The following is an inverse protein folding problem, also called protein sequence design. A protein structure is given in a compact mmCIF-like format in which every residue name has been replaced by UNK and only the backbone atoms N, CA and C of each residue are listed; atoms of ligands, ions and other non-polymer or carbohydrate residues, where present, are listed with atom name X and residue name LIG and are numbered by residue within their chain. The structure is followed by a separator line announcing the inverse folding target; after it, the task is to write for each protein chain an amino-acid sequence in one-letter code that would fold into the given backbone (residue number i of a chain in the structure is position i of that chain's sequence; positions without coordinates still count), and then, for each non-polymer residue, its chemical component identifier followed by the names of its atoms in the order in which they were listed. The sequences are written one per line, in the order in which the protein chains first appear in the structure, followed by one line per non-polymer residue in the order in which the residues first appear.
data_IF_042528619615
#
_entry.id   IF_042528619615
#
_cell.length_a   1.000
_cell.length_b   1.000
_cell.length_c   1.000
_cell.angle_alpha   90.00
_cell.angle_beta   90.00
_cell.angle_gamma   90.00
#
_symmetry.space_group_name_H-M   'P 1'
#
loop_
_entity.id
_entity.type
_entity.pdbx_description
1 polymer ?
#
# COMPACT_ATOMS: atom_id res chain seq x y z
N UNK A 1 -15.38 -14.21 43.01
CA UNK A 1 -15.61 -15.54 42.77
C UNK A 1 -16.67 -15.85 42.49
N UNK A 2 -17.52 -16.78 40.93
CA UNK A 2 -18.21 -17.20 40.49
C UNK A 2 -17.62 -18.26 39.99
N UNK A 3 -17.54 -19.45 39.86
CA UNK A 3 -17.16 -20.83 39.71
C UNK A 3 -17.30 -20.74 37.84
N UNK A 4 -16.67 -20.54 36.96
CA UNK A 4 -16.51 -20.85 35.90
C UNK A 4 -16.42 -22.23 35.37
N UNK A 5 -17.09 -23.05 34.28
CA UNK A 5 -16.85 -24.52 33.49
C UNK A 5 -15.56 -23.98 32.68
N UNK A 6 -14.50 -24.15 32.86
CA UNK A 6 -13.29 -24.91 32.33
C UNK A 6 -14.08 -26.37 31.98
N UNK A 7 -14.14 -26.87 30.43
CA UNK A 7 -14.68 -27.82 30.51
C UNK A 7 -13.25 -28.68 29.71
N UNK A 8 -12.90 -28.88 30.86
CA UNK A 8 -11.52 -29.83 31.03
C UNK A 8 -11.84 -31.20 30.41
N UNK A 9 -12.17 -31.29 29.16
CA UNK A 9 -11.60 -32.55 28.41
C UNK A 9 -10.46 -33.31 28.48
N UNK A 10 -10.32 -34.12 30.12
CA UNK A 10 -9.46 -34.90 29.69
C UNK A 10 -9.90 -36.30 28.79
N UNK A 11 -9.26 -36.45 27.69
CA UNK A 11 -8.95 -37.49 26.63
C UNK A 11 -10.23 -38.26 26.10
N UNK A 12 -10.07 -37.67 24.84
CA UNK A 12 -10.72 -38.76 23.93
C UNK A 12 -10.99 -38.31 22.54
N UNK A 13 -9.66 -37.47 22.04
CA UNK A 13 -10.11 -36.97 20.57
C UNK A 13 -8.80 -36.72 19.88
N UNK A 14 -7.47 -37.06 20.48
CA UNK A 14 -6.33 -37.95 20.04
C UNK A 14 -5.96 -38.67 19.14
N UNK A 15 -7.61 -39.73 18.40
CA UNK A 15 -6.98 -41.06 17.26
C UNK A 15 -7.90 -40.71 15.91
N UNK A 16 -7.75 -39.93 15.44
CA UNK A 16 -7.49 -39.98 13.93
C UNK A 16 -7.09 -39.18 13.28
N UNK A 17 -5.73 -39.03 12.55
CA UNK A 17 -5.10 -38.28 11.38
C UNK A 17 -5.68 -37.80 10.51
N UNK A 18 -6.10 -36.52 10.57
CA UNK A 18 -7.32 -36.05 9.65
C UNK A 18 -6.66 -34.27 9.54
N UNK A 19 -5.81 -33.76 9.35
CA UNK A 19 -5.10 -32.36 9.28
C UNK A 19 -4.69 -32.52 8.15
N UNK A 20 -5.18 -33.06 6.92
CA UNK A 20 -4.62 -33.21 5.78
C UNK A 20 -5.79 -32.95 4.49
N UNK A 21 -5.46 -32.25 4.23
CA UNK A 21 -6.99 -31.36 3.14
C UNK A 21 -8.23 -31.68 3.25
N UNK A 22 -9.25 -30.78 3.73
CA UNK A 22 -10.67 -30.81 3.52
C UNK A 22 -11.62 -29.62 4.04
N UNK A 23 -11.90 -28.08 3.22
CA UNK A 23 -12.91 -27.93 3.00
C UNK A 23 -13.61 -27.05 4.12
N UNK A 24 -14.57 -26.10 4.46
CA UNK A 24 -14.74 -24.78 4.92
C UNK A 24 -15.99 -24.71 6.17
N UNK A 25 -15.70 -26.37 6.67
CA UNK A 25 -17.11 -26.77 7.13
C UNK A 25 -16.71 -27.09 8.45
N UNK A 26 -15.99 -26.64 9.31
CA UNK A 26 -15.91 -26.41 10.72
C UNK A 26 -16.52 -25.61 11.51
N UNK A 27 -17.23 -25.01 11.30
CA UNK A 27 -17.72 -23.94 11.99
C UNK A 27 -18.40 -24.68 13.51
N UNK A 28 -17.77 -24.68 14.24
CA UNK A 28 -18.17 -25.54 15.77
C UNK A 28 -18.52 -24.43 16.74
N UNK A 29 -19.77 -24.01 16.57
CA UNK A 29 -20.48 -22.76 17.39
C UNK A 29 -19.68 -22.74 18.76
N UNK A 30 -19.16 -21.45 19.08
CA UNK A 30 -18.83 -20.79 20.46
C UNK A 30 -19.49 -19.55 20.55
N UNK A 31 -20.00 -19.47 22.17
CA UNK A 31 -20.52 -18.13 22.14
C UNK A 31 -20.66 -18.06 23.84
N UNK A 32 -20.11 -16.72 24.25
CA UNK A 32 -20.06 -16.61 25.52
C UNK A 32 -19.13 -15.16 26.71
N UNK A 33 -19.60 -14.34 26.93
CA UNK A 33 -18.84 -13.28 27.85
C UNK A 33 -17.70 -12.21 27.90
N UNK A 34 -16.77 -11.72 28.30
CA UNK A 34 -15.38 -11.66 28.40
C UNK A 34 -14.66 -12.28 29.72
N UNK A 35 -13.66 -12.63 29.12
CA UNK A 35 -12.53 -13.28 30.35
C UNK A 35 -11.01 -13.36 29.62
N UNK A 36 -10.04 -12.56 30.81
CA UNK A 36 -8.63 -13.18 30.88
C UNK A 36 -8.38 -14.27 31.43
N UNK A 37 -7.84 -15.17 30.73
CA UNK A 37 -7.11 -16.44 30.72
C UNK A 37 -5.61 -16.36 30.68
N UNK A 38 -4.69 -16.56 31.84
CA UNK A 38 -3.38 -16.85 32.09
C UNK A 38 -3.09 -18.05 33.08
N UNK A 39 -2.74 -19.70 31.55
CA UNK A 39 -2.69 -20.83 32.74
C UNK A 39 -1.01 -20.67 33.29
N UNK A 40 -0.47 -19.99 32.72
CA UNK A 40 0.95 -19.80 33.58
C UNK A 40 0.96 -18.84 34.76
N UNK A 41 -0.50 -18.27 35.00
CA UNK A 41 -0.21 -17.77 36.65
C UNK A 41 -0.20 -18.31 37.60
N UNK A 42 0.82 -17.93 38.63
CA UNK A 42 1.20 -18.75 39.83
C UNK A 42 -0.11 -19.20 40.42
N UNK A 43 -0.59 -20.20 40.84
CA UNK A 43 -1.96 -20.27 41.77
C UNK A 43 -3.24 -20.95 41.05
N UNK A 44 -2.92 -20.89 39.60
CA UNK A 44 -3.90 -21.39 38.81
C UNK A 44 -4.19 -23.09 38.97
N UNK A 45 -5.06 -23.22 39.04
CA UNK A 45 -5.71 -24.43 39.28
C UNK A 45 -4.72 -26.02 38.18
N UNK A 46 -4.47 -25.63 36.96
CA UNK A 46 -3.83 -25.66 35.93
C UNK A 46 -2.35 -24.80 36.08
N UNK A 47 -0.89 -25.20 36.22
CA UNK A 47 0.11 -24.31 36.08
C UNK A 47 0.98 -25.25 35.36
N UNK A 48 0.71 -24.74 33.42
CA UNK A 48 1.19 -25.95 32.69
C UNK A 48 2.16 -26.41 32.97
N UNK A 49 1.96 -27.87 32.65
CA UNK A 49 3.24 -29.02 32.65
C UNK A 49 3.63 -29.13 31.16
N UNK A 50 2.75 -29.00 30.62
CA UNK A 50 2.89 -29.40 29.15
C UNK A 50 1.87 -30.35 28.53
N UNK A 51 0.79 -30.06 28.92
CA UNK A 51 -0.39 -30.86 28.60
C UNK A 51 -1.28 -30.13 27.60
N UNK A 52 -1.76 -30.73 27.01
CA UNK A 52 -2.89 -29.99 26.11
C UNK A 52 -3.85 -29.26 26.45
N UNK A 53 -4.33 -28.35 26.16
CA UNK A 53 -5.35 -27.52 26.38
C UNK A 53 -6.48 -26.99 25.70
N UNK A 54 -8.14 -27.06 26.36
CA UNK A 54 -9.21 -26.32 25.31
C UNK A 54 -9.72 -25.05 25.99
N UNK A 55 -9.29 -23.89 25.48
CA UNK A 55 -10.33 -22.68 25.78
C UNK A 55 -10.95 -21.96 24.81
N UNK A 56 -11.95 -21.65 25.89
CA UNK A 56 -13.20 -21.21 24.76
C UNK A 56 -13.16 -19.51 25.24
N UNK A 57 -12.77 -18.59 24.32
CA UNK A 57 -12.95 -17.03 24.90
C UNK A 57 -14.29 -17.25 24.48
N UNK A 58 -14.87 -15.93 24.00
CA UNK A 58 -16.11 -15.28 24.63
C UNK A 58 -16.52 -13.53 23.34
N UNK A 59 -17.61 -13.24 23.17
CA UNK A 59 -18.14 -12.21 22.75
C UNK A 59 -17.44 -11.35 23.26
N UNK A 60 -16.49 -10.88 23.55
CA UNK A 60 -15.76 -9.43 24.30
C UNK A 60 -13.90 -9.54 23.75
N UNK A 61 -13.32 -8.57 23.96
CA UNK A 61 -11.64 -8.67 23.62
C UNK A 61 -10.85 -9.69 25.05
N UNK A 62 -10.79 -10.81 24.70
CA UNK A 62 -10.15 -11.37 25.43
C UNK A 62 -8.72 -11.60 24.88
N UNK A 63 -8.00 -12.05 26.72
CA UNK A 63 -6.46 -12.19 26.28
C UNK A 63 -5.91 -13.50 26.97
N UNK A 64 -5.34 -14.30 26.22
CA UNK A 64 -5.22 -15.88 26.25
C UNK A 64 -3.61 -16.49 26.53
N UNK A 65 -3.39 -16.99 27.18
CA UNK A 65 -1.62 -17.61 27.33
C UNK A 65 -2.16 -18.94 27.75
N UNK A 66 -1.72 -19.86 26.69
CA UNK A 66 -1.74 -21.28 26.16
C UNK A 66 -0.63 -21.94 27.30
N UNK A 67 0.59 -21.67 26.68
CA UNK A 67 1.62 -22.12 27.22
C UNK A 67 2.59 -23.02 26.85
N UNK A 68 2.38 -24.43 27.20
CA UNK A 68 2.83 -25.47 26.54
C UNK A 68 2.12 -26.86 26.73
N UNK A 69 2.10 -27.56 25.30
CA UNK A 69 0.77 -28.16 24.58
C UNK A 69 0.72 -27.59 23.89
N UNK A 70 -0.22 -29.18 22.92
CA UNK A 70 -1.13 -28.72 22.27
C UNK A 70 -2.16 -28.39 21.80
N UNK A 71 -2.51 -27.16 21.94
CA UNK A 71 -3.66 -26.51 22.83
C UNK A 71 -4.53 -25.38 21.22
N UNK A 72 -5.75 -26.02 21.96
CA UNK A 72 -6.81 -25.17 20.72
C UNK A 72 -7.71 -24.22 21.57
N UNK A 73 -7.42 -22.36 21.16
CA UNK A 73 -8.01 -21.77 21.31
C UNK A 73 -9.54 -21.52 20.24
N UNK A 74 -10.61 -21.11 20.87
CA UNK A 74 -11.67 -20.13 20.00
C UNK A 74 -11.82 -19.01 20.92
N UNK A 75 -11.29 -17.70 20.11
CA UNK A 75 -11.95 -16.39 20.37
C UNK A 75 -13.27 -15.78 20.16
N UNK A 76 -14.04 -16.09 19.74
CA UNK A 76 -15.43 -15.81 19.54
C UNK A 76 -15.85 -14.55 19.05
N UNK A 77 -16.11 -13.44 20.00
CA UNK A 77 -16.10 -12.36 19.06
C UNK A 77 -15.49 -11.05 18.92
N UNK A 78 -15.28 -9.79 19.01
CA UNK A 78 -14.12 -9.05 19.53
C UNK A 78 -13.03 -9.10 19.16
N UNK A 79 -11.94 -8.12 19.72
CA UNK A 79 -10.18 -7.92 19.28
C UNK A 79 -9.41 -8.61 19.96
N UNK A 80 -8.98 -10.38 19.35
CA UNK A 80 -9.02 -11.00 20.46
C UNK A 80 -7.24 -11.45 20.46
N UNK A 81 -6.52 -11.84 21.56
CA UNK A 81 -4.95 -11.95 21.75
C UNK A 81 -4.56 -13.16 22.41
N UNK A 82 -4.06 -13.92 21.61
CA UNK A 82 -4.10 -15.47 21.87
C UNK A 82 -2.49 -16.07 21.72
N UNK A 83 -1.71 -16.38 22.75
CA UNK A 83 -0.41 -17.03 22.75
C UNK A 83 -0.38 -18.86 23.01
N UNK A 84 -0.51 -19.23 21.56
CA UNK A 84 -0.08 -20.32 21.91
C UNK A 84 1.48 -21.57 22.48
N UNK A 85 2.19 -21.22 22.46
CA UNK A 85 3.35 -21.20 23.24
C UNK A 85 4.41 -22.36 22.73
N UNK A 86 4.37 -23.26 23.34
CA UNK A 86 4.92 -24.60 22.26
C UNK A 86 4.54 -25.77 22.55
N UNK A 87 4.56 -26.49 21.58
CA UNK A 87 3.21 -27.07 20.85
C UNK A 87 2.90 -27.33 19.65
N UNK A 88 2.18 -28.11 18.96
CA UNK A 88 1.08 -27.77 18.13
C UNK A 88 0.17 -27.22 18.06
N UNK A 89 -0.15 -25.89 18.38
CA UNK A 89 -1.69 -25.21 18.52
C UNK A 89 -2.54 -24.58 17.49
N UNK A 90 -3.49 -24.93 17.61
CA UNK A 90 -4.59 -24.52 17.10
C UNK A 90 -5.20 -23.56 17.41
N UNK A 91 -5.51 -21.86 16.73
CA UNK A 91 -5.99 -20.68 17.44
C UNK A 91 -7.40 -20.30 16.69
N UNK A 92 -8.12 -20.43 16.79
CA UNK A 92 -9.35 -19.23 16.03
C UNK A 92 -9.32 -18.29 16.76
N UNK A 93 -9.26 -17.30 15.83
CA UNK A 93 -10.03 -15.46 16.39
C UNK A 93 -11.17 -15.13 15.96
N UNK A 94 -12.49 -16.03 15.15
CA UNK A 94 -13.25 -15.41 14.57
C UNK A 94 -13.65 -14.58 13.95
N UNK A 95 -14.64 -13.54 15.35
CA UNK A 95 -15.23 -12.53 14.68
C UNK A 95 -14.45 -11.66 15.41
N UNK A 96 -13.55 -10.49 15.08
CA UNK A 96 -12.78 -9.16 15.30
C UNK A 96 -11.66 -8.98 14.62
N UNK A 97 -10.80 -7.93 15.06
CA UNK A 97 -9.63 -7.84 14.53
C UNK A 97 -8.20 -8.72 15.75
N UNK A 98 -7.58 -9.55 14.96
CA UNK A 98 -7.57 -10.52 16.30
C UNK A 98 -5.89 -10.85 16.20
N UNK A 99 -5.07 -10.93 17.13
CA UNK A 99 -4.14 -11.25 16.93
C UNK A 99 -3.34 -12.40 17.88
N UNK A 100 -3.03 -13.71 16.73
CA UNK A 100 -2.76 -14.86 17.39
C UNK A 100 -1.51 -15.41 17.15
N UNK A 101 -0.56 -15.75 17.85
CA UNK A 101 0.56 -15.88 17.76
C UNK A 101 0.79 -17.57 18.55
N UNK A 102 1.33 -18.02 17.37
CA UNK A 102 1.40 -19.60 17.12
C UNK A 102 2.45 -20.36 18.36
N UNK A 103 3.65 -20.03 18.38
CA UNK A 103 5.09 -20.08 18.98
C UNK A 103 6.41 -20.96 18.21
N UNK A 104 6.23 -21.88 19.27
CA UNK A 104 7.23 -23.04 18.86
C UNK A 104 6.62 -24.53 18.47
N UNK A 105 6.79 -24.57 17.31
CA UNK A 105 5.62 -26.06 16.74
C UNK A 105 5.05 -25.47 15.54
N UNK A 106 3.92 -27.07 14.91
CA UNK A 106 3.78 -27.08 13.86
C UNK A 106 2.01 -26.23 14.11
N UNK A 107 1.95 -25.27 14.17
CA UNK A 107 0.63 -23.92 14.41
C UNK A 107 -0.04 -24.32 13.32
N UNK A 108 -1.56 -23.92 13.51
CA UNK A 108 -2.45 -23.67 12.56
C UNK A 108 -3.49 -22.17 13.57
N UNK A 109 -3.28 -21.16 12.56
CA UNK A 109 -3.57 -20.08 12.76
C UNK A 109 -4.92 -19.47 12.07
N UNK A 110 -6.37 -19.25 12.55
CA UNK A 110 -7.09 -19.20 11.87
C UNK A 110 -7.86 -17.39 12.70
N UNK A 111 -7.36 -16.95 11.43
CA UNK A 111 -7.94 -14.99 12.10
C UNK A 111 -9.46 -15.09 11.72
N UNK A 112 -10.18 -15.69 11.03
CA UNK A 112 -11.88 -15.39 11.01
C UNK A 112 -12.27 -14.34 10.40
N UNK A 113 -13.31 -13.34 10.40
CA UNK A 113 -13.57 -12.15 10.12
C UNK A 113 -13.20 -10.61 10.85
N UNK A 114 -12.69 -10.43 9.70
CA UNK A 114 -12.09 -8.44 10.44
C UNK A 114 -10.27 -8.42 10.07
N UNK A 115 -9.75 -7.29 10.58
CA UNK A 115 -8.25 -7.48 9.41
C UNK A 115 -7.45 -7.82 10.75
N UNK A 116 -7.10 -9.50 10.78
CA UNK A 116 -6.30 -10.21 11.86
C UNK A 116 -4.80 -9.49 11.48
N UNK A 117 -4.38 -10.28 12.50
CA UNK A 117 -2.73 -10.53 12.63
C UNK A 117 -2.00 -11.72 13.24
N UNK A 118 -1.50 -12.29 12.25
CA UNK A 118 -1.45 -14.02 13.04
C UNK A 118 0.42 -13.84 12.41
N UNK A 119 1.12 -14.66 13.60
CA UNK A 119 2.08 -14.74 13.81
C UNK A 119 2.89 -16.27 14.31
N UNK A 120 3.69 -16.38 13.61
CA UNK A 120 4.84 -17.48 14.24
C UNK A 120 6.09 -17.32 14.12
N UNK A 121 6.96 -18.30 14.64
CA UNK A 121 8.65 -18.15 15.42
C UNK A 121 9.22 -19.35 14.26
N UNK A 122 9.04 -20.82 14.63
CA UNK A 122 9.07 -21.79 13.82
C UNK A 122 8.09 -22.93 13.82
N UNK A 123 8.36 -23.67 12.89
CA UNK A 123 7.13 -24.71 12.73
C UNK A 123 6.77 -24.62 11.44
N UNK A 124 5.90 -26.21 10.81
CA UNK A 124 5.60 -25.96 9.30
C UNK A 124 4.39 -25.58 10.00
N UNK A 125 3.90 -24.17 9.69
CA UNK A 125 2.91 -23.43 10.02
C UNK A 125 1.63 -22.88 9.31
N UNK A 126 0.06 -23.21 9.44
CA UNK A 126 -1.04 -22.75 8.71
C UNK A 126 -1.62 -21.47 8.69
N UNK A 127 -1.39 -20.95 7.85
CA UNK A 127 -1.78 -19.42 8.15
C UNK A 127 -3.59 -19.06 7.30
N UNK A 128 -3.99 -19.12 8.20
CA UNK A 128 -5.79 -18.34 7.59
C UNK A 128 -5.88 -17.34 7.91
N UNK A 129 -5.76 -16.19 6.86
CA UNK A 129 -6.30 -15.00 7.87
C UNK A 129 -8.39 -14.69 7.59
N UNK A 130 -8.71 -15.28 6.17
CA UNK A 130 -10.63 -15.28 6.44
C UNK A 130 -10.55 -13.67 5.63
N UNK A 131 -11.52 -13.53 6.11
CA UNK A 131 -12.51 -11.93 5.58
C UNK A 131 -11.92 -11.06 6.30
N UNK A 132 -10.98 -9.66 5.50
CA UNK A 132 -10.57 -8.85 5.79
C UNK A 132 -9.29 -8.31 5.36
N UNK A 133 -8.41 -7.85 5.31
CA UNK A 133 -7.09 -7.07 5.56
C UNK A 133 -6.11 -7.40 6.58
N UNK A 134 -5.35 -8.86 6.14
CA UNK A 134 -4.35 -9.66 7.03
C UNK A 134 -3.76 -9.40 6.90
N UNK A 135 -2.42 -9.87 8.10
CA UNK A 135 -0.95 -9.33 8.31
C UNK A 135 -0.46 -10.57 9.00
N UNK A 136 -0.18 -11.84 7.82
CA UNK A 136 0.41 -13.03 8.51
C UNK A 136 2.30 -12.54 8.37
N UNK A 137 2.48 -12.72 9.66
CA UNK A 137 4.09 -12.80 10.28
C UNK A 137 4.43 -14.34 9.70
N UNK A 138 5.83 -14.24 8.95
CA UNK A 138 7.02 -14.94 9.06
C UNK A 138 7.71 -15.62 10.14
N UNK A 139 7.57 -17.44 9.98
CA UNK A 139 8.52 -18.16 11.22
C UNK A 139 9.73 -18.70 9.93
N UNK A 140 10.11 -19.77 10.81
CA UNK A 140 11.33 -20.93 9.73
C UNK A 140 10.43 -21.85 9.96
N UNK A 141 10.19 -22.73 8.68
CA UNK A 141 9.94 -24.06 8.58
C UNK A 141 8.99 -23.54 7.02
N UNK A 142 8.20 -25.16 6.48
CA UNK A 142 7.39 -25.15 5.43
C UNK A 142 5.67 -24.60 5.97
N UNK A 143 5.81 -23.28 5.74
CA UNK A 143 4.42 -22.70 6.04
C UNK A 143 3.09 -22.82 4.70
N UNK A 144 2.21 -22.56 4.76
CA UNK A 144 1.03 -22.10 4.29
C UNK A 144 0.62 -21.21 4.73
N UNK A 145 0.41 -20.07 3.69
CA UNK A 145 -0.23 -18.92 4.03
C UNK A 145 -1.36 -18.68 2.87
N UNK A 146 -2.44 -18.57 3.55
CA UNK A 146 -3.80 -18.55 2.95
C UNK A 146 -4.31 -17.12 3.41
N UNK A 147 -4.27 -15.88 2.38
CA UNK A 147 -5.07 -14.65 2.99
C UNK A 147 -6.49 -14.92 2.64
N UNK A 148 -6.99 -15.77 2.46
CA UNK A 148 -8.67 -15.27 2.36
C UNK A 148 -9.42 -14.71 1.23
N UNK A 149 -9.72 -14.07 2.07
CA UNK A 149 -10.46 -12.72 1.20
C UNK A 149 -10.43 -11.34 1.79
N UNK A 150 -9.94 -10.17 1.00
CA UNK A 150 -9.82 -8.95 1.33
C UNK A 150 -7.92 -8.73 0.61
N UNK A 151 -7.20 -8.18 1.81
CA UNK A 151 -5.95 -7.35 1.00
C UNK A 151 -5.03 -7.77 1.88
N UNK A 152 -4.41 -9.17 1.21
CA UNK A 152 -3.34 -9.60 2.42
C UNK A 152 -1.92 -9.41 2.39
N UNK A 153 -1.25 -9.75 3.42
CA UNK A 153 -0.05 -9.15 3.50
C UNK A 153 1.22 -10.72 4.37
N UNK A 154 1.81 -10.86 3.42
CA UNK A 154 2.73 -11.62 4.15
C UNK A 154 3.47 -10.83 4.63
N UNK A 155 4.99 -11.10 5.48
CA UNK A 155 5.59 -10.09 6.29
C UNK A 155 6.91 -10.78 6.16
N UNK A 156 8.01 -10.88 5.68
CA UNK A 156 9.67 -11.27 5.94
C UNK A 156 10.26 -10.35 6.46
N UNK A 157 9.91 -9.29 7.34
CA UNK A 157 10.75 -8.81 7.82
C UNK A 157 11.70 -9.18 8.75
N UNK A 158 12.94 -8.82 8.94
CA UNK A 158 14.01 -9.70 9.91
C UNK A 158 14.65 -10.81 9.53
N UNK A 159 13.66 -11.78 8.34
CA UNK A 159 14.67 -12.54 7.47
C UNK A 159 15.91 -12.51 6.99
N UNK A 160 16.33 -13.66 6.23
CA UNK A 160 17.50 -13.24 4.84
C UNK A 160 16.58 -12.86 4.04
N UNK A 161 17.09 -12.86 3.08
CA UNK A 161 17.13 -13.21 1.61
C UNK A 161 15.90 -14.20 1.38
N UNK A 162 14.81 -13.72 0.33
CA UNK A 162 13.93 -14.30 -0.04
C UNK A 162 13.39 -14.56 -1.25
N UNK A 163 12.75 -15.24 -1.74
CA UNK A 163 12.12 -16.07 -3.16
C UNK A 163 10.95 -15.81 -3.01
N UNK A 164 9.61 -15.18 -3.33
CA UNK A 164 8.53 -15.36 -3.22
C UNK A 164 7.60 -15.21 -4.74
N UNK A 165 6.94 -16.03 -5.25
CA UNK A 165 5.82 -15.73 -6.16
C UNK A 165 4.97 -16.35 -6.10
N UNK A 166 3.87 -15.18 -5.92
CA UNK A 166 2.55 -15.60 -5.51
C UNK A 166 1.80 -16.04 -6.74
N UNK A 167 2.37 -15.94 -7.65
CA UNK A 167 1.19 -16.42 -9.44
C UNK A 167 1.49 -18.09 -9.48
N UNK A 168 2.26 -18.98 -8.16
CA UNK A 168 2.23 -20.06 -7.99
C UNK A 168 1.22 -20.77 -6.99
N UNK A 169 0.83 -21.15 -6.42
CA UNK A 169 0.43 -21.61 -5.00
C UNK A 169 0.68 -22.98 -4.82
N UNK A 170 1.71 -23.48 -5.57
CA UNK A 170 2.81 -24.71 -5.37
C UNK A 170 3.46 -24.29 -4.28
N UNK A 171 3.56 -25.48 -3.78
CA UNK A 171 5.27 -24.96 -2.57
C UNK A 171 6.13 -24.74 -2.89
N UNK A 172 7.02 -23.76 -2.91
CA UNK A 172 8.20 -22.97 -3.17
C UNK A 172 9.70 -23.33 -2.21
N UNK A 173 10.69 -22.87 -2.36
CA UNK A 173 11.68 -22.56 -1.59
C UNK A 173 11.85 -21.14 -1.57
N UNK A 174 11.18 -20.35 -0.46
CA UNK A 174 11.55 -19.39 -0.20
C UNK A 174 12.90 -18.55 0.36
N UNK A 175 13.85 -19.30 0.38
CA UNK A 175 14.94 -18.77 0.76
C UNK A 175 15.57 -19.57 2.11
N UNK A 176 15.51 -18.17 2.80
CA UNK A 176 16.17 -18.28 4.22
C UNK A 176 14.60 -18.63 5.46
N UNK A 177 13.25 -18.53 4.68
CA UNK A 177 11.90 -19.16 5.28
C UNK A 177 11.75 -20.95 5.34
N UNK A 178 11.87 -21.22 4.38
CA UNK A 178 12.46 -22.53 4.05
C UNK A 178 11.00 -23.05 2.97
N UNK A 179 10.03 -23.79 2.54
CA UNK A 179 9.39 -24.23 1.44
C UNK A 179 8.21 -23.90 1.63
N UNK A 180 7.46 -22.85 1.14
CA UNK A 180 6.19 -21.92 1.66
C UNK A 180 5.18 -22.29 0.36
N UNK A 181 3.98 -21.82 1.13
CA UNK A 181 2.93 -21.84 -0.65
C UNK A 181 2.34 -20.68 -0.08
N UNK A 182 1.80 -20.05 -0.81
CA UNK A 182 0.69 -19.10 -0.88
C UNK A 182 -0.14 -18.92 -1.77
N UNK A 183 -1.56 -18.44 -1.12
CA UNK A 183 -2.73 -18.83 -1.62
C UNK A 183 -3.87 -17.21 -1.27
N UNK A 184 -4.47 -16.82 -2.15
CA UNK A 184 -4.98 -15.55 -1.82
C UNK A 184 -3.86 -14.22 -1.19
N UNK A 185 -3.17 -14.09 -1.56
CA UNK A 185 -1.99 -13.00 -0.81
C UNK A 185 -1.85 -12.01 -2.11
N UNK A 186 -1.93 -10.87 -1.40
CA UNK A 186 -1.81 -9.86 -2.64
C UNK A 186 -0.50 -9.28 -2.26
N UNK A 187 -0.17 -8.64 -1.16
CA UNK A 187 1.31 -7.94 -0.78
C UNK A 187 2.03 -8.83 0.18
N UNK A 188 3.45 -8.27 0.04
CA UNK A 188 4.89 -9.06 0.69
C UNK A 188 5.42 -7.62 0.69
N UNK A 189 6.02 -7.98 1.60
CA UNK A 189 7.25 -7.47 2.70
C UNK A 189 7.87 -7.79 3.00
N UNK A 190 9.09 -7.70 1.83
CA UNK A 190 10.53 -8.54 2.21
C UNK A 190 11.69 -7.80 3.41
N UNK A 191 12.79 -8.35 2.64
CA UNK A 191 13.63 -8.12 3.97
C UNK A 191 14.51 -7.46 3.88
N UNK A 192 15.46 -7.17 4.66
CA UNK A 192 16.59 -6.00 4.32
C UNK A 192 17.89 -6.50 3.39
N UNK A 193 17.45 -7.95 2.46
CA UNK A 193 18.36 -8.64 1.86
C UNK A 193 18.11 -7.94 0.45
N UNK A 194 19.07 -8.62 -0.26
CA UNK A 194 18.37 -9.01 -1.92
C UNK A 194 17.46 -9.95 -2.18
N UNK A 195 16.12 -9.27 -2.46
CA UNK A 195 14.83 -10.43 -2.57
C UNK A 195 14.80 -10.11 -3.78
N UNK A 196 13.79 -11.64 -4.41
CA UNK A 196 13.37 -11.67 -5.51
C UNK A 196 11.71 -11.84 -5.26
N UNK A 197 10.94 -11.07 -5.40
CA UNK A 197 9.53 -11.34 -5.05
C UNK A 197 8.49 -10.64 -6.38
N UNK A 198 7.49 -11.51 -6.87
CA UNK A 198 6.92 -12.01 -7.80
C UNK A 198 5.85 -11.83 -7.60
N UNK A 199 4.80 -11.20 -8.31
CA UNK A 199 3.28 -10.91 -7.89
C UNK A 199 2.28 -11.42 -8.39
N UNK A 200 1.16 -11.65 -8.49
CA UNK A 200 -0.11 -12.62 -9.70
C UNK A 200 -0.46 -11.22 -10.61
N UNK A 201 -2.21 -11.49 -10.49
CA UNK A 201 -2.93 -11.21 -11.63
C UNK A 201 -3.64 -9.57 -10.90
N UNK A 202 -3.26 -9.90 -9.42
CA UNK A 202 -4.67 -8.75 -8.67
C UNK A 202 -3.30 -7.56 -8.66
N UNK A 203 -3.95 -6.80 -7.91
CA UNK A 203 -3.26 -5.50 -7.44
C UNK A 203 -2.29 -5.48 -6.00
N UNK A 204 -1.18 -5.77 -6.79
CA UNK A 204 -0.48 -6.30 -5.45
C UNK A 204 0.81 -4.98 -4.95
N UNK A 205 0.98 -4.73 -4.10
CA UNK A 205 1.87 -4.09 -2.92
C UNK A 205 3.37 -4.76 -2.64
N UNK A 206 4.09 -4.43 -3.40
CA UNK A 206 5.16 -5.30 -3.42
C UNK A 206 6.63 -4.22 -2.17
N UNK A 207 7.47 -4.60 -1.74
CA UNK A 207 8.18 -4.02 -0.40
C UNK A 207 9.38 -4.48 -0.77
N UNK A 208 10.35 -4.53 -1.31
CA UNK A 208 11.79 -5.10 -1.28
C UNK A 208 12.52 -4.84 0.10
N UNK A 209 12.36 -3.50 0.70
CA UNK A 209 12.64 -2.92 2.13
C UNK A 209 14.23 -2.39 1.78
N UNK A 210 14.99 -3.09 1.95
CA UNK A 210 16.59 -2.71 1.59
C UNK A 210 16.91 -4.17 1.03
N UNK A 211 17.99 -3.84 0.43
CA UNK A 211 19.36 -4.67 -0.48
C UNK A 211 19.11 -4.18 -1.70
N UNK A 212 19.00 -5.17 -2.63
CA UNK A 212 19.39 -4.67 -4.26
C UNK A 212 18.30 -5.63 -4.78
N UNK A 213 16.38 -5.74 -4.40
CA UNK A 213 15.45 -6.35 -4.70
C UNK A 213 15.41 -6.07 -6.05
N UNK A 214 14.30 -7.45 -6.75
CA UNK A 214 14.02 -7.79 -7.58
C UNK A 214 12.54 -7.82 -7.38
N UNK A 215 11.34 -6.82 -8.17
CA UNK A 215 10.08 -6.99 -7.62
C UNK A 215 9.51 -7.22 -9.16
N UNK A 216 8.74 -8.14 -8.88
CA UNK A 216 7.70 -8.33 -10.46
C UNK A 216 6.52 -8.22 -10.24
N UNK A 217 5.33 -7.16 -10.80
CA UNK A 217 3.67 -6.84 -10.46
C UNK A 217 3.17 -7.92 -11.28
N UNK A 218 4.16 -8.60 -12.54
CA UNK A 218 3.31 -9.25 -13.15
C UNK A 218 1.90 -9.09 -13.74
N UNK A 219 0.61 -9.12 -13.51
CA UNK A 219 -0.84 -8.60 -13.54
C UNK A 219 -1.28 -7.54 -12.90
N UNK A 220 -2.32 -6.40 -13.33
CA UNK A 220 -3.02 -5.99 -11.96
C UNK A 220 -2.75 -4.40 -12.06
N UNK A 221 -2.80 -3.95 -11.16
CA UNK A 221 -2.47 -2.47 -11.03
C UNK A 221 -1.48 -2.17 -9.28
N UNK A 222 -0.03 -2.70 -10.13
CA UNK A 222 0.79 -2.87 -9.12
C UNK A 222 1.58 -1.49 -8.49
N UNK A 223 2.09 -1.72 -7.20
CA UNK A 223 2.74 -0.54 -6.28
C UNK A 223 4.35 -1.32 -5.96
N UNK A 224 5.01 -0.84 -6.36
CA UNK A 224 6.35 -1.59 -6.07
C UNK A 224 7.22 -0.38 -5.56
N UNK A 225 7.42 -0.94 -4.23
CA UNK A 225 8.54 -0.53 -3.46
C UNK A 225 10.06 -0.97 -3.52
N UNK A 226 10.90 -0.31 -4.02
CA UNK A 226 12.33 -0.97 -3.73
C UNK A 226 12.66 -0.98 -2.96
N UNK A 227 13.36 0.37 -2.19
CA UNK A 227 13.93 0.81 -0.71
C UNK A 227 15.03 1.70 -1.46
N UNK A 228 16.17 1.73 0.23
CA UNK A 228 16.79 1.91 -0.31
C UNK A 228 17.83 0.65 -1.14
N UNK A 229 18.60 0.78 -2.00
CA UNK A 229 18.95 -0.44 -3.21
C UNK A 229 19.51 0.05 -4.49
N UNK A 230 19.66 -0.80 -5.05
CA UNK A 230 19.71 -0.73 -6.72
C UNK A 230 18.86 -1.86 -7.17
N UNK A 231 17.30 -1.66 -6.98
CA UNK A 231 16.26 -2.30 -7.04
C UNK A 231 16.22 -2.43 -8.97
N UNK A 232 15.04 -3.72 -9.28
CA UNK A 232 14.58 -3.92 -10.77
C UNK A 232 13.45 -3.98 -10.08
N UNK A 233 12.49 -2.72 -10.63
CA UNK A 233 11.42 -2.94 -10.29
C UNK A 233 10.13 -2.72 -12.06
N UNK A 234 9.06 -4.23 -11.91
CA UNK A 234 9.02 -4.59 -13.07
C UNK A 234 7.52 -4.89 -13.11
N UNK A 235 6.69 -3.72 -13.49
CA UNK A 235 5.27 -4.12 -13.00
C UNK A 235 4.53 -4.31 -13.88
N UNK A 236 4.75 -5.35 -15.28
CA UNK A 236 4.35 -6.10 -15.66
C UNK A 236 3.59 -5.88 -16.81
N UNK A 237 2.25 -6.25 -16.73
CA UNK A 237 0.73 -5.70 -17.39
C UNK A 237 -0.26 -4.77 -16.08
N UNK A 238 -0.07 -3.88 -16.94
CA UNK A 238 -0.85 -3.01 -15.85
C UNK A 238 -0.93 -1.47 -15.96
N UNK A 239 -1.45 -0.99 -14.93
CA UNK A 239 -0.91 0.38 -14.49
C UNK A 239 -0.55 0.31 -13.60
N UNK A 240 1.05 0.43 -13.21
CA UNK A 240 1.84 -0.04 -12.37
C UNK A 240 2.65 1.01 -11.66
N UNK A 241 3.16 1.45 -10.41
CA UNK A 241 3.67 2.66 -9.70
C UNK A 241 4.62 2.60 -9.16
N UNK A 242 6.11 2.70 -9.73
CA UNK A 242 6.88 2.40 -8.97
C UNK A 242 7.11 3.81 -7.27
N UNK A 243 6.99 3.18 -6.49
CA UNK A 243 6.53 4.38 -5.07
C UNK A 243 7.96 4.95 -4.48
N UNK A 244 8.56 6.03 -4.39
CA UNK A 244 9.15 6.38 -3.24
C UNK A 244 9.22 6.94 -2.26
N UNK A 245 8.16 7.15 -1.54
CA UNK A 245 7.88 7.62 -0.46
C UNK A 245 8.52 8.16 0.63
N UNK A 246 8.93 6.81 0.85
CA UNK A 246 10.01 6.55 1.69
C UNK A 246 10.97 6.77 1.71
N UNK A 247 11.66 6.83 0.34
CA UNK A 247 13.01 7.57 0.04
C UNK A 247 13.80 7.99 1.00
N UNK A 248 14.55 7.70 1.58
CA UNK A 248 15.92 8.80 2.53
C UNK A 248 16.32 10.15 1.83
N UNK A 249 16.24 10.69 0.39
CA UNK A 249 16.05 11.88 0.56
C UNK A 249 15.29 12.15 -1.33
N UNK A 250 15.74 13.10 -1.78
CA UNK A 250 14.75 13.36 -2.98
C UNK A 250 15.68 12.28 -4.14
N UNK A 251 14.33 12.13 -5.12
CA UNK A 251 14.75 11.28 -5.99
C UNK A 251 14.71 11.69 -7.49
N UNK A 252 15.19 11.33 -8.07
CA UNK A 252 15.32 11.42 -9.62
C UNK A 252 15.27 10.26 -10.74
N UNK A 253 13.97 10.51 -11.09
CA UNK A 253 13.04 8.91 -11.80
C UNK A 253 12.18 9.66 -12.99
N UNK A 254 13.13 8.66 -14.21
CA UNK A 254 12.47 9.11 -15.84
C UNK A 254 11.79 8.01 -15.94
N UNK A 255 10.47 7.59 -16.59
CA UNK A 255 10.32 6.50 -17.03
C UNK A 255 10.29 6.48 -18.78
N UNK A 256 11.00 7.50 -18.90
CA UNK A 256 11.33 7.68 -20.78
C UNK A 256 12.88 7.05 -20.54
N UNK A 257 13.55 6.14 -18.98
CA UNK A 257 14.67 5.39 -19.08
C UNK A 257 14.42 4.05 -19.15
N UNK A 258 14.07 3.47 -19.79
CA UNK A 258 13.40 1.92 -20.31
C UNK A 258 14.44 0.81 -20.18
N UNK A 259 14.30 -0.05 -19.34
CA UNK A 259 15.04 -1.20 -18.83
C UNK A 259 16.82 -1.37 -18.80
N UNK A 260 16.96 0.55 -18.36
CA UNK A 260 17.99 0.39 -18.05
C UNK A 260 18.38 1.45 -16.27
N UNK A 261 19.43 0.90 -16.11
CA UNK A 261 19.82 1.46 -14.49
C UNK A 261 19.64 2.76 -14.43
N UNK A 262 19.03 3.69 -13.79
CA UNK A 262 18.81 5.16 -13.54
C UNK A 262 19.64 5.28 -12.24
N UNK A 263 20.43 6.60 -11.80
CA UNK A 263 20.67 7.25 -10.43
C UNK A 263 19.40 8.04 -10.54
N UNK A 264 18.31 7.22 -9.32
CA UNK A 264 17.22 7.87 -8.52
C UNK A 264 18.10 8.63 -7.16
N UNK A 265 19.08 8.24 -6.93
CA UNK A 265 19.42 9.30 -5.60
C UNK A 265 18.91 8.76 -4.24
N UNK A 266 17.82 9.10 -4.15
CA UNK A 266 17.47 8.89 -2.44
C UNK A 266 16.76 7.24 -2.25
N UNK A 267 17.25 6.48 -3.18
CA UNK A 267 16.64 5.31 -3.50
C UNK A 267 17.70 4.24 -4.35
N UNK A 268 19.06 5.16 -4.21
CA UNK A 268 20.65 4.37 -5.03
C UNK A 268 20.04 4.50 -6.66
N UNK A 269 20.35 3.04 -6.92
CA UNK A 269 19.60 2.96 -8.69
C UNK A 269 19.39 1.79 -9.67
N UNK A 270 18.19 2.40 -9.69
CA UNK A 270 17.04 1.39 -9.74
C UNK A 270 16.94 1.17 -11.55
N UNK A 271 16.05 0.24 -11.90
CA UNK A 271 15.71 0.23 -12.66
C UNK A 271 14.52 -0.35 -13.18
N UNK A 272 13.74 1.02 -14.16
CA UNK A 272 12.42 0.40 -14.33
C UNK A 272 12.40 -0.06 -15.56
N UNK A 273 11.20 -0.87 -15.26
CA UNK A 273 10.73 -1.68 -16.74
C UNK A 273 8.95 -2.01 -16.37
N UNK A 274 8.15 -1.19 -17.34
CA UNK A 274 6.77 -1.69 -17.70
C UNK A 274 6.17 -0.88 -16.21
N UNK A 275 6.37 0.12 -16.03
CA UNK A 275 6.03 1.37 -14.94
C UNK A 275 5.33 2.24 -15.84
N UNK A 276 4.16 2.75 -15.65
CA UNK A 276 3.38 3.95 -15.56
C UNK A 276 3.28 5.04 -14.68
N UNK A 277 3.56 4.91 -13.61
CA UNK A 277 3.23 6.23 -12.38
C UNK A 277 4.65 5.94 -11.63
N UNK A 278 4.41 7.47 -11.03
CA UNK A 278 5.72 7.56 -10.18
C UNK A 278 5.17 8.03 -9.01
N UNK A 279 5.74 7.81 -7.47
CA UNK A 279 5.29 8.49 -6.69
C UNK A 279 6.72 8.95 -6.05
N UNK A 280 6.33 10.56 -5.66
CA UNK A 280 8.11 10.79 -5.23
C UNK A 280 7.83 10.61 -3.85
N UNK A 281 9.15 11.56 -3.37
CA UNK A 281 9.46 11.43 -1.57
C UNK A 281 8.60 12.43 -0.89
N UNK A 282 9.19 12.24 0.16
CA UNK A 282 8.97 14.15 0.63
C UNK A 282 9.90 15.22 0.86
N UNK A 283 10.80 14.84 -0.39
CA UNK A 283 11.61 16.26 -0.57
C UNK A 283 11.61 16.43 -1.94
N UNK A 284 12.44 17.57 -2.08
CA UNK A 284 12.31 17.96 -3.86
C UNK A 284 13.00 16.78 -4.64
N UNK A 285 11.90 16.47 -5.24
CA UNK A 285 12.20 15.31 -6.45
C UNK A 285 12.30 16.16 -7.83
N UNK A 286 12.95 15.25 -8.55
CA UNK A 286 12.91 15.50 -10.33
C UNK A 286 11.78 14.53 -10.69
N UNK A 287 10.93 14.09 -11.26
CA UNK A 287 10.10 12.98 -11.67
C UNK A 287 10.24 13.46 -13.33
N UNK A 288 9.61 12.74 -13.77
CA UNK A 288 9.53 12.56 -15.86
C UNK A 288 8.68 11.32 -16.16
N UNK A 289 7.36 11.69 -16.67
CA UNK A 289 6.59 10.94 -17.27
C UNK A 289 7.50 10.12 -18.40
N UNK A 290 6.93 9.61 -19.79
CA UNK A 290 7.15 8.66 -20.51
C UNK A 290 5.92 9.47 -22.10
N UNK A 291 6.14 8.74 -23.16
CA UNK A 291 4.55 8.66 -23.89
C UNK A 291 3.34 8.52 -24.02
N UNK A 292 3.29 7.83 -22.78
CA UNK A 292 1.77 6.90 -22.77
C UNK A 292 1.55 7.93 -21.69
N UNK A 293 -0.26 7.73 -21.12
CA UNK A 293 -0.45 8.05 -19.92
C UNK A 293 0.14 8.36 -18.40
N UNK A 294 0.56 9.26 -18.06
CA UNK A 294 1.16 9.00 -16.70
C UNK A 294 0.36 9.33 -15.78
N UNK A 295 0.52 8.82 -14.20
CA UNK A 295 0.25 9.64 -13.19
C UNK A 295 1.62 9.69 -12.24
N UNK A 296 1.99 11.09 -12.02
CA UNK A 296 3.18 11.64 -11.14
C UNK A 296 2.29 12.22 -10.08
N UNK A 297 3.10 11.65 -8.38
CA UNK A 297 2.62 12.75 -7.16
C UNK A 297 3.86 13.03 -7.00
N UNK A 298 4.56 14.45 -7.02
CA UNK A 298 5.51 15.03 -6.51
C UNK A 298 6.07 14.56 -4.66
N UNK A 299 4.92 14.98 -4.14
CA UNK A 299 4.13 14.75 -2.79
C UNK A 299 5.00 16.22 -1.81
N UNK A 300 6.36 16.29 -0.66
CA UNK A 300 6.01 16.93 -0.03
C UNK A 300 7.54 17.91 -0.71
N UNK A 301 8.25 19.01 -0.88
CA UNK A 301 9.60 19.09 -1.16
C UNK A 301 9.07 20.32 -2.55
N UNK A 302 10.12 21.04 -3.06
CA UNK A 302 10.25 21.61 -4.47
C UNK A 302 10.12 20.74 -5.55
N UNK A 303 9.44 19.90 -5.96
CA UNK A 303 9.39 19.11 -7.16
C UNK A 303 9.41 19.64 -8.60
N UNK A 304 9.90 18.91 -9.36
CA UNK A 304 10.22 19.01 -10.78
C UNK A 304 9.41 18.21 -11.50
N UNK A 305 8.44 18.20 -12.19
CA UNK A 305 7.55 17.42 -12.48
C UNK A 305 7.57 17.29 -14.27
N UNK A 306 7.59 16.20 -15.15
CA UNK A 306 7.19 16.35 -16.30
C UNK A 306 6.61 15.05 -16.59
N UNK A 307 5.25 15.62 -17.42
CA UNK A 307 4.53 14.71 -18.02
C UNK A 307 5.19 13.71 -19.08
N UNK A 308 5.53 14.31 -20.41
CA UNK A 308 5.86 14.03 -21.16
C UNK A 308 4.87 14.28 -22.78
N UNK A 309 4.31 12.78 -23.19
CA UNK A 309 3.60 12.76 -24.03
C UNK A 309 2.38 11.52 -23.83
N UNK A 310 1.32 12.11 -23.64
CA UNK A 310 0.37 11.46 -22.96
C UNK A 310 -0.93 12.34 -22.33
N UNK A 311 -1.74 11.64 -22.08
CA UNK A 311 -3.01 12.16 -21.62
C UNK A 311 -2.94 12.29 -19.47
N UNK A 312 -1.70 13.23 -19.25
CA UNK A 312 -0.96 12.63 -17.75
C UNK A 312 -1.83 13.49 -16.67
N UNK A 313 -1.74 13.13 -15.67
CA UNK A 313 -1.98 13.65 -14.58
C UNK A 313 -0.99 13.98 -13.47
N UNK A 314 -0.73 15.02 -13.02
CA UNK A 314 0.39 15.46 -12.37
C UNK A 314 0.02 16.24 -10.82
N UNK A 315 0.91 16.08 -10.31
CA UNK A 315 0.21 16.82 -8.55
C UNK A 315 1.86 16.57 -8.22
N UNK A 316 2.15 18.66 -8.04
CA UNK A 316 2.80 19.00 -7.12
C UNK A 316 3.03 18.55 -5.74
N UNK A 317 1.81 18.85 -5.16
CA UNK A 317 1.71 18.75 -3.67
C UNK A 317 1.78 19.86 -2.66
N UNK A 318 3.00 19.41 -1.53
CA UNK A 318 3.10 20.53 -0.97
C UNK A 318 4.56 21.01 -1.11
N UNK A 319 4.81 22.88 -1.22
CA UNK A 319 6.37 23.52 -1.78
C UNK A 319 6.05 24.04 -2.78
N UNK A 320 7.45 24.60 -3.35
CA UNK A 320 7.05 25.57 -4.96
C UNK A 320 7.42 24.55 -6.32
N UNK A 321 6.56 24.46 -6.18
CA UNK A 321 6.39 22.89 -7.65
C UNK A 321 6.84 23.62 -8.73
N UNK A 322 7.51 22.99 -9.90
CA UNK A 322 7.43 23.17 -11.34
C UNK A 322 6.72 22.08 -12.13
N UNK A 323 5.42 21.92 -12.70
CA UNK A 323 4.94 21.13 -13.30
C UNK A 323 4.79 21.25 -15.20
N UNK A 324 5.22 20.51 -16.07
CA UNK A 324 4.96 20.74 -16.88
C UNK A 324 4.38 19.35 -17.81
N UNK A 325 3.10 19.46 -18.25
CA UNK A 325 2.14 18.69 -19.09
C UNK A 325 3.18 17.95 -19.93
N UNK A 326 3.20 18.63 -21.18
CA UNK A 326 3.67 18.43 -22.50
C UNK A 326 2.73 18.32 -23.57
N UNK A 327 2.88 16.94 -24.05
CA UNK A 327 1.51 17.18 -25.22
C UNK A 327 0.68 16.04 -24.72
N UNK A 328 -0.48 16.66 -25.25
CA UNK A 328 -1.58 15.36 -25.24
C UNK A 328 -3.12 16.27 -24.62
N UNK A 329 -3.57 15.76 -23.20
CA UNK A 329 -4.71 16.68 -22.82
C UNK A 329 -4.75 16.12 -20.99
N UNK A 330 -3.81 16.78 -20.76
CA UNK A 330 -3.19 17.01 -18.69
C UNK A 330 -3.28 17.58 -17.89
N UNK A 331 -4.25 16.95 -17.00
CA UNK A 331 -4.57 17.69 -15.56
C UNK A 331 -2.94 17.75 -14.22
N UNK A 332 -3.00 19.36 -14.21
CA UNK A 332 -1.50 19.22 -13.50
C UNK A 332 -2.79 19.76 -12.56
N UNK A 333 -1.81 19.83 -11.63
CA UNK A 333 -2.01 20.40 -9.75
C UNK A 333 -0.73 20.79 -8.92
N UNK A 334 -0.73 22.15 -8.81
CA UNK A 334 0.69 22.40 -7.90
C UNK A 334 -0.11 22.10 -6.60
N UNK A 335 -1.05 22.75 -5.73
CA UNK A 335 -1.06 22.09 -4.68
C UNK A 335 -0.92 23.33 -3.37
N UNK A 336 -0.47 23.40 -2.38
CA UNK A 336 0.05 24.57 -1.67
C UNK A 336 1.67 25.23 -2.02
N UNK A 337 1.53 26.34 -2.18
CA UNK A 337 3.22 26.66 -2.38
C UNK A 337 3.02 27.96 -3.69
N UNK A 338 3.98 27.92 -4.27
CA UNK A 338 3.83 29.01 -5.64
C UNK A 338 4.43 28.55 -6.43
N UNK A 339 3.82 28.11 -7.34
CA UNK A 339 3.82 27.08 -8.15
C UNK A 339 4.39 27.47 -9.61
N UNK A 340 4.21 26.40 -10.34
CA UNK A 340 4.79 26.96 -11.98
C UNK A 340 4.73 26.07 -12.61
N UNK A 341 3.26 25.88 -13.55
CA UNK A 341 2.66 24.80 -14.14
C UNK A 341 2.39 25.29 -15.59
N UNK A 342 2.54 24.40 -16.70
CA UNK A 342 3.00 24.72 -17.87
C UNK A 342 2.28 23.30 -18.52
N UNK A 343 0.67 23.78 -19.12
CA UNK A 343 -0.42 22.71 -19.85
C UNK A 343 0.99 22.50 -21.19
N UNK A 344 1.44 22.83 -21.74
CA UNK A 344 1.70 22.64 -22.90
C UNK A 344 1.26 22.88 -24.36
N UNK A 345 0.69 21.69 -24.54
CA UNK A 345 0.29 21.20 -26.00
C UNK A 345 -1.30 20.42 -25.56
N UNK A 346 -2.26 20.89 -26.19
CA UNK A 346 -3.50 20.21 -26.09
C UNK A 346 -4.41 21.07 -25.03
N UNK A 347 -5.87 20.20 -24.72
CA UNK A 347 -7.04 20.94 -24.27
C UNK A 347 -6.70 20.55 -22.56
N UNK A 348 -5.92 21.26 -21.85
CA UNK A 348 -5.59 20.76 -20.56
C UNK A 348 -6.20 21.68 -19.26
N UNK A 349 -6.37 21.00 -18.30
CA UNK A 349 -6.90 21.55 -16.83
C UNK A 349 -5.62 21.92 -15.52
N UNK A 350 -5.18 23.05 -15.32
CA UNK A 350 -4.52 23.63 -14.49
C UNK A 350 -5.12 23.92 -13.27
N UNK A 351 -4.88 23.79 -12.32
CA UNK A 351 -4.98 24.69 -10.89
C UNK A 351 -3.83 24.48 -9.90
N UNK A 352 -3.32 25.84 -9.47
CA UNK A 352 -2.58 26.34 -8.98
C UNK A 352 -2.74 25.95 -7.39
N UNK A 353 -4.19 26.03 -6.95
CA UNK A 353 -4.39 25.66 -5.25
C UNK A 353 -4.38 26.87 -4.84
N UNK A 354 -3.88 26.48 -3.45
CA UNK A 354 -3.20 27.64 -2.33
C UNK A 354 -1.71 28.22 -2.67
N UNK A 355 -1.57 29.66 -2.89
CA UNK A 355 -0.06 29.95 -3.42
C UNK A 355 0.06 31.63 -4.12
N UNK A 356 0.79 31.69 -4.40
CA UNK A 356 0.91 32.76 -5.53
C UNK A 356 1.38 32.45 -6.59
N UNK A 357 0.87 31.67 -7.81
CA UNK A 357 0.78 30.85 -8.67
C UNK A 357 0.90 31.43 -10.11
N UNK A 358 1.86 30.60 -11.16
CA UNK A 358 1.98 30.73 -12.57
C UNK A 358 1.38 30.18 -13.14
N UNK A 359 0.47 30.13 -13.78
CA UNK A 359 -0.22 28.88 -14.55
C UNK A 359 -0.21 29.33 -16.19
N UNK A 360 0.45 28.38 -16.66
CA UNK A 360 0.76 28.88 -18.68
C UNK A 360 -0.38 27.76 -19.39
N UNK A 361 -1.59 27.73 -19.66
CA UNK A 361 -2.30 26.98 -20.58
C UNK A 361 -1.63 26.23 -21.91
N UNK A 362 -1.17 26.90 -22.53
CA UNK A 362 -0.26 26.90 -24.05
C UNK A 362 -1.31 26.92 -24.90
N UNK A 363 -1.06 25.83 -25.85
CA UNK A 363 -2.04 25.70 -27.31
C UNK A 363 -3.31 24.92 -26.91
N UNK A 364 -3.97 24.93 -27.47
CA UNK A 364 -5.33 24.10 -26.88
C UNK A 364 -6.67 24.93 -26.26
N UNK A 365 -7.73 24.29 -25.85
CA UNK A 365 -8.45 24.93 -25.28
C UNK A 365 -8.40 24.77 -24.19
N UNK A 366 -7.85 25.81 -23.02
CA UNK A 366 -7.96 25.48 -21.01
C UNK A 366 -8.44 25.58 -20.44
N UNK A 367 -8.31 25.06 -19.87
CA UNK A 367 -9.25 25.43 -18.12
C UNK A 367 -7.87 25.73 -16.73
N UNK A 368 -7.87 26.87 -16.71
CA UNK A 368 -7.22 27.21 -15.83
C UNK A 368 -7.57 27.70 -14.86
N UNK A 369 -7.16 27.40 -13.16
CA UNK A 369 -7.78 27.84 -11.84
C UNK A 369 -6.49 28.28 -11.21
N UNK A 370 -6.68 29.74 -10.46
CA UNK A 370 -5.24 29.93 -9.49
C UNK A 370 -5.80 29.38 -8.47
N UNK A 371 -6.62 29.65 -8.12
CA UNK A 371 -7.05 29.31 -6.62
C UNK A 371 -7.10 30.42 -5.56
N UNK A 372 -6.48 30.02 -4.30
CA UNK A 372 -6.17 31.21 -3.33
C UNK A 372 -5.04 31.78 -3.42
N UNK A 373 -4.71 33.27 -3.76
CA UNK A 373 -3.13 34.18 -3.45
C UNK A 373 -3.64 35.21 -4.77
N UNK A 374 -2.39 35.62 -4.89
CA UNK A 374 -2.56 36.88 -5.67
C UNK A 374 -1.89 35.70 -7.09
N UNK A 375 -2.48 35.60 -8.28
CA UNK A 375 -2.21 34.30 -9.29
C UNK A 375 -1.96 35.10 -10.52
N UNK A 376 -1.15 34.78 -11.65
CA UNK A 376 -0.84 34.92 -12.54
C UNK A 376 -1.32 34.09 -14.08
N UNK A 377 -2.23 34.05 -14.53
CA UNK A 377 -2.81 32.97 -15.78
C UNK A 377 -2.68 33.56 -16.61
N UNK A 378 -2.36 32.28 -17.76
CA UNK A 378 -1.83 32.74 -19.58
C UNK A 378 -2.69 32.08 -20.03
N UNK A 379 -3.70 31.74 -20.61
CA UNK A 379 -4.51 30.67 -21.22
C UNK A 379 -3.45 30.40 -23.07
N UNK A 380 -3.10 31.34 -23.49
CA UNK A 380 -2.07 31.17 -24.56
C UNK A 380 -2.71 31.01 -25.89
N UNK A 381 -2.81 30.21 -26.96
CA UNK A 381 -3.32 29.98 -28.31
C UNK A 381 -4.80 29.33 -27.72
N UNK A 382 -6.06 29.54 -28.47
CA UNK A 382 -7.12 28.60 -28.32
C UNK A 382 -8.38 29.33 -27.86
N UNK A 383 -9.33 28.57 -27.38
CA UNK A 383 -10.54 29.18 -26.72
C UNK A 383 -10.27 29.07 -24.90
N UNK A 384 -10.29 29.75 -24.63
CA UNK A 384 -9.58 29.23 -23.12
C UNK A 384 -10.38 30.18 -21.79
N UNK A 385 -10.84 29.30 -20.92
CA UNK A 385 -11.31 29.68 -20.01
C UNK A 385 -10.51 29.65 -18.51
N UNK A 386 -10.70 31.08 -17.57
CA UNK A 386 -9.64 31.64 -17.30
C UNK A 386 -10.25 31.49 -15.76
N UNK A 387 -10.14 31.19 -14.28
CA UNK A 387 -10.71 31.23 -12.79
C UNK A 387 -9.23 32.42 -12.05
N UNK A 388 -9.39 33.16 -11.97
CA UNK A 388 -8.54 33.45 -10.89
C UNK A 388 -8.94 33.04 -9.43
N UNK A 389 -9.57 33.79 -8.65
CA UNK A 389 -10.25 32.72 -7.14
C UNK A 389 -10.30 34.02 -6.61
N UNK A 390 -9.97 34.38 -5.40
CA UNK A 390 -9.43 35.09 -4.31
C UNK A 390 -8.14 35.47 -3.95
N UNK A 391 -8.26 36.59 -4.75
CA UNK A 391 -6.81 36.96 -4.23
C UNK A 391 -6.82 38.75 -5.30
N UNK A 392 -5.83 39.21 -5.96
CA UNK A 392 -5.79 40.40 -7.14
C UNK A 392 -4.63 39.69 -7.76
N UNK A 393 -5.87 38.96 -8.88
CA UNK A 393 -5.12 38.17 -9.97
C UNK A 393 -4.68 38.80 -10.63
N UNK A 394 -4.37 38.05 -11.85
CA UNK A 394 -3.85 38.86 -13.42
C UNK A 394 -4.03 37.34 -14.45
N UNK A 395 -5.20 37.84 -15.13
CA UNK A 395 -5.50 36.65 -16.01
C UNK A 395 -4.90 37.21 -17.47
N UNK A 396 -5.15 36.67 -18.66
CA UNK A 396 -4.49 37.51 -19.65
C UNK A 396 -4.89 35.81 -21.13
N UNK A 397 -6.04 35.99 -21.75
CA UNK A 397 -6.43 35.19 -22.64
C UNK A 397 -5.49 34.97 -23.36
N UNK A 398 -4.97 36.02 -24.46
CA UNK A 398 -3.82 35.77 -25.23
C UNK A 398 -4.63 35.70 -26.74
N UNK A 399 -4.66 34.79 -27.35
CA UNK A 399 -4.81 34.31 -28.85
C UNK A 399 -6.48 33.47 -28.84
N UNK A 400 -7.51 33.92 -28.92
CA UNK A 400 -8.70 33.23 -29.55
C UNK A 400 -9.48 33.93 -29.02
N UNK A 401 -10.85 33.25 -28.32
CA UNK A 401 -12.05 33.70 -27.89
C UNK A 401 -12.24 33.02 -26.68
N UNK A 402 -12.03 33.83 -25.36
CA UNK A 402 -11.41 33.39 -24.19
C UNK A 402 -12.73 34.13 -22.90
N UNK A 403 -12.93 33.19 -22.59
CA UNK A 403 -13.56 33.61 -20.88
C UNK A 403 -12.62 33.79 -19.90
N UNK A 404 -12.31 34.89 -19.31
CA UNK A 404 -12.20 35.58 -18.26
C UNK A 404 -12.74 35.80 -16.83
N UNK A 405 -12.51 35.14 -15.55
CA UNK A 405 -13.41 35.56 -14.42
C UNK A 405 -12.28 35.53 -13.20
N UNK A 406 -12.52 37.08 -12.92
CA UNK A 406 -11.25 37.53 -11.15
C UNK A 406 -11.70 36.84 -10.46
N UNK A 407 -12.88 37.09 -9.91
CA UNK A 407 -13.28 36.33 -8.60
C UNK A 407 -12.94 37.56 -7.71
N UNK A 408 -13.22 37.26 -6.16
CA UNK A 408 -13.40 38.20 -5.12
C UNK A 408 -11.79 38.52 -5.22
N UNK A 409 -11.70 40.01 -5.12
CA UNK A 409 -10.07 40.50 -5.47
C UNK A 409 -10.14 41.72 -6.77
N UNK A 410 -9.18 42.47 -6.72
CA UNK A 410 -8.84 43.88 -7.72
C UNK A 410 -7.98 43.01 -8.71
N UNK A 411 -8.63 42.09 -9.73
CA UNK A 411 -7.46 41.55 -10.85
C UNK A 411 -7.72 42.69 -12.36
N UNK A 412 -6.96 42.06 -12.64
CA UNK A 412 -6.62 42.42 -14.08
C UNK A 412 -6.73 41.45 -15.09
N UNK A 413 -8.06 41.66 -16.52
CA UNK A 413 -8.08 40.77 -16.81
C UNK A 413 -7.56 41.76 -17.97
N UNK A 414 -7.36 40.52 -19.26
CA UNK A 414 -6.69 41.12 -20.54
C UNK A 414 -7.09 40.04 -21.29
N UNK A 415 -8.35 40.09 -21.93
CA UNK A 415 -8.45 38.80 -23.34
C UNK A 415 -7.71 38.87 -24.71
N UNK A 416 -6.72 39.93 -25.18
CA UNK A 416 -6.17 39.51 -25.88
C UNK A 416 -7.07 39.48 -27.10
N UNK A 417 -6.48 39.14 -28.41
CA UNK A 417 -6.65 39.14 -29.47
C UNK A 417 -8.54 37.91 -29.45
N UNK A 418 -9.22 38.31 -30.50
CA UNK A 418 -10.66 37.28 -30.27
C UNK A 418 -11.69 37.74 -29.88
N UNK A 419 -12.62 37.46 -29.69
CA UNK A 419 -14.07 37.77 -29.20
C UNK A 419 -14.17 37.51 -27.62
N UNK A 420 -14.02 38.38 -26.64
CA UNK A 420 -13.64 37.87 -25.37
C UNK A 420 -15.15 38.55 -24.30
N UNK A 421 -14.80 37.19 -23.12
CA UNK A 421 -16.24 37.64 -21.98
C UNK A 421 -15.45 37.81 -20.96
N UNK A 422 -15.38 38.70 -20.25
CA UNK A 422 -14.44 39.06 -18.99
C UNK A 422 -15.71 39.73 -18.15
N UNK A 423 -15.11 38.84 -16.62
CA UNK A 423 -16.06 38.89 -15.85
C UNK A 423 -15.08 39.54 -14.66
N UNK A 424 -16.06 40.52 -13.76
CA UNK A 424 -15.24 40.72 -12.55
C UNK A 424 -15.92 40.06 -11.53
#
# INVERSE_FOLDING_TARGET
MRAFTVVLSTSALVAAGLVAAASPAYAATCDGLPVTIDLNAPGHPDPDRGDADVVLGTPGDDVVFLGGGDDLFCGGSGDDIAYGGSGEDTLFGEAGNDRLYGGEGDDALHGGAGNDRLVDSEGNNHFFGGEGDDSLGTGIGNDVYDGGSGSDTVDFRGRTMIFVDLSSTAPQNTGGAGVDSFVAVEHVIGSDYDDVITGNAAANVIRGEGGNDVLYGLGGRDTLIGGPGNDVLDGGAGSDTADYATAAGGVRVSLAVVNTPQNTRGAGVDTLVRVENLVGSRYGDRLTGDSGPNRIRGGNGADTISGGAGGDRLEGGAGRDVIRGGSGRDVLRGGSGQDRLHGDSGADRLYGDAGNDRLYGGSGNDRVYGGRGDDRLYGGAGHDRLWGGPGRDRLYGESGNDVLIGGPGRDLLRGGSGRNTLRQ
#
